data_IF_823077290387
#
_entry.id   IF_823077290387
#
_cell.length_a   1.000
_cell.length_b   1.000
_cell.length_c   1.000
_cell.angle_alpha   90.00
_cell.angle_beta   90.00
_cell.angle_gamma   90.00
#
_symmetry.space_group_name_H-M   'P 1'
#
loop_
_entity.id
_entity.type
_entity.pdbx_description
1 polymer ?
#
# COMPACT_ATOMS: atom_id res chain seq x y z
N UNK A 1 3.82 6.80 8.85
CA UNK A 1 2.47 6.56 9.97
C UNK A 1 1.46 5.58 9.75
N UNK A 2 0.48 5.51 10.58
CA UNK A 2 -0.32 4.47 10.67
C UNK A 2 -1.50 4.77 9.76
N UNK A 3 -2.48 3.88 9.50
CA UNK A 3 -2.96 4.12 8.06
C UNK A 3 -4.41 4.96 8.97
N UNK A 4 -4.68 4.82 10.12
CA UNK A 4 -5.70 5.35 11.05
C UNK A 4 -5.20 6.62 11.42
N UNK A 5 -3.91 7.26 11.40
CA UNK A 5 -3.34 8.40 11.86
C UNK A 5 -4.40 9.69 11.50
N UNK A 6 -5.22 10.56 12.68
CA UNK A 6 -6.23 11.43 12.08
C UNK A 6 -5.53 12.95 12.14
N UNK A 7 -3.94 13.16 12.72
CA UNK A 7 -3.29 14.14 12.32
C UNK A 7 -3.03 14.32 10.84
N UNK A 8 -3.61 15.10 10.25
CA UNK A 8 -3.43 15.32 9.00
C UNK A 8 -1.83 15.50 8.44
N UNK A 9 -1.85 16.95 9.32
CA UNK A 9 0.22 17.80 9.04
C UNK A 9 1.16 16.78 9.43
N UNK A 10 0.89 15.63 10.17
CA UNK A 10 1.92 15.14 10.36
C UNK A 10 2.13 13.50 9.49
N UNK A 11 0.73 13.63 8.83
CA UNK A 11 0.66 12.40 7.95
C UNK A 11 1.29 13.06 6.34
N UNK A 12 0.75 14.19 6.29
CA UNK A 12 1.44 15.07 5.02
C UNK A 12 3.00 15.01 5.43
N UNK A 13 3.41 15.52 6.32
CA UNK A 13 4.92 15.77 6.72
C UNK A 13 5.74 14.01 6.54
N UNK A 14 5.23 13.39 7.20
CA UNK A 14 6.44 11.54 7.52
C UNK A 14 5.76 11.03 6.00
N UNK A 15 4.93 11.17 5.35
CA UNK A 15 4.81 10.29 4.19
C UNK A 15 5.07 10.94 2.84
N UNK A 16 4.36 12.54 2.80
CA UNK A 16 4.49 12.62 1.41
C UNK A 16 5.82 13.70 1.22
N UNK A 17 6.04 15.02 2.62
CA UNK A 17 7.36 15.31 1.96
C UNK A 17 8.88 14.69 2.48
N UNK A 18 8.71 14.28 3.50
CA UNK A 18 9.89 13.21 3.50
C UNK A 18 10.47 12.10 2.36
N UNK A 19 9.34 11.89 1.60
CA UNK A 19 9.35 10.87 0.65
C UNK A 19 9.51 12.08 -0.65
N UNK A 20 9.22 12.70 -0.97
CA UNK A 20 9.55 14.21 -2.01
C UNK A 20 11.33 14.22 -1.86
N UNK A 21 11.46 14.40 -0.54
CA UNK A 21 13.55 14.62 -0.31
C UNK A 21 14.11 13.66 -0.57
N UNK A 22 13.55 12.33 -0.25
CA UNK A 22 14.02 11.12 -0.55
C UNK A 22 14.10 10.88 -2.15
N UNK A 23 13.16 11.35 -2.93
CA UNK A 23 13.08 10.80 -4.37
C UNK A 23 13.56 12.01 -4.94
N UNK A 24 13.83 13.57 -4.68
CA UNK A 24 15.08 14.39 -5.04
C UNK A 24 16.25 14.07 -4.86
N UNK A 25 16.69 13.94 -3.53
CA UNK A 25 17.87 13.07 -3.31
C UNK A 25 18.12 11.83 -4.25
N UNK A 26 17.42 11.39 -4.72
CA UNK A 26 17.91 9.71 -5.40
C UNK A 26 18.08 10.14 -6.84
N UNK A 27 16.93 10.88 -7.60
CA UNK A 27 17.12 11.54 -8.62
C UNK A 27 18.61 12.12 -9.30
N UNK A 28 18.98 13.00 -8.23
CA UNK A 28 20.06 14.09 -8.09
C UNK A 28 21.41 12.83 -7.89
N UNK A 29 21.14 11.91 -7.50
CA UNK A 29 22.64 11.50 -7.00
C UNK A 29 22.15 9.96 -8.36
N UNK A 30 21.05 10.16 -9.03
CA UNK A 30 21.13 8.55 -10.31
C UNK A 30 21.19 7.72 -9.31
N UNK A 31 20.49 7.20 -8.54
CA UNK A 31 19.92 6.54 -7.33
C UNK A 31 18.79 5.75 -7.87
N UNK A 32 18.52 4.37 -7.92
CA UNK A 32 17.10 3.93 -8.23
C UNK A 32 16.63 3.86 -6.54
N UNK A 33 15.55 4.04 -6.83
CA UNK A 33 14.37 3.99 -5.83
C UNK A 33 13.16 3.19 -5.75
N UNK A 34 12.59 2.47 -5.06
CA UNK A 34 11.52 1.17 -5.03
C UNK A 34 10.60 1.67 -3.54
N UNK A 35 9.66 2.18 -4.08
CA UNK A 35 8.85 2.82 -2.45
C UNK A 35 7.71 1.97 -2.35
N UNK A 36 7.22 2.40 -1.28
CA UNK A 36 5.57 1.71 -0.96
C UNK A 36 4.54 2.67 -0.93
N UNK A 37 3.94 2.45 -2.33
CA UNK A 37 2.44 2.92 -2.39
C UNK A 37 1.76 2.53 -1.43
N UNK A 38 0.13 2.43 -2.16
CA UNK A 38 -1.16 1.38 -1.33
C UNK A 38 -2.03 1.34 -2.14
N UNK A 39 -2.68 0.35 -1.89
CA UNK A 39 -4.26 -0.12 -2.96
C UNK A 39 -5.20 1.03 -2.27
N UNK A 40 -5.18 1.39 -0.95
CA UNK A 40 -6.07 2.37 -0.44
C UNK A 40 -6.39 3.69 -0.93
N UNK A 41 -5.34 4.29 -2.09
CA UNK A 41 -5.50 5.08 -3.16
C UNK A 41 -6.80 5.07 -3.93
N UNK A 42 -7.27 3.74 -4.42
CA UNK A 42 -8.38 3.54 -5.48
C UNK A 42 -9.73 3.76 -4.18
N UNK A 43 -9.65 4.44 -2.80
CA UNK A 43 -10.73 4.68 -2.51
C UNK A 43 -11.67 3.12 -1.91
N UNK A 44 -13.37 3.81 -2.27
CA UNK A 44 -13.92 3.28 -2.68
C UNK A 44 -14.60 2.54 -3.73
N UNK A 45 -13.74 2.80 -4.62
CA UNK A 45 -13.51 2.48 -6.01
C UNK A 45 -13.70 0.49 -6.49
N UNK A 46 -14.14 0.45 -7.21
CA UNK A 46 -14.44 -1.18 -7.76
C UNK A 46 -13.28 -1.12 -9.26
N UNK A 47 -12.64 -0.38 -9.59
CA UNK A 47 -11.30 -0.67 -10.93
C UNK A 47 -10.28 -0.45 -10.00
N UNK A 48 -9.53 -1.13 -10.15
CA UNK A 48 -8.13 -1.22 -9.43
C UNK A 48 -6.91 -1.46 -10.64
N UNK A 49 -7.13 -0.13 -11.45
CA UNK A 49 -5.88 0.21 -12.43
C UNK A 49 -5.48 1.28 -12.23
N UNK A 50 -3.89 1.68 -12.36
CA UNK A 50 -2.81 2.43 -12.14
C UNK A 50 -3.42 3.61 -12.91
N UNK A 51 -4.62 4.07 -13.33
CA UNK A 51 -4.91 4.92 -14.35
C UNK A 51 -6.04 6.32 -13.04
N UNK A 52 -5.52 7.36 -13.24
CA UNK A 52 -5.62 8.86 -12.20
C UNK A 52 -7.28 8.28 -11.89
N UNK A 53 -8.28 8.19 -13.26
CA UNK A 53 -9.27 8.34 -12.76
C UNK A 53 -9.75 6.94 -12.43
N UNK A 54 -9.28 5.82 -11.63
CA UNK A 54 -9.81 5.24 -10.74
C UNK A 54 -9.06 5.14 -9.54
N UNK A 55 -8.54 6.49 -8.93
CA UNK A 55 -8.23 6.86 -8.25
C UNK A 55 -8.55 7.51 -6.79
N UNK A 56 -8.70 7.64 -6.07
CA UNK A 56 -9.69 8.79 -4.96
C UNK A 56 -9.71 7.66 -3.61
N UNK A 57 -8.68 9.46 -2.54
CA UNK A 57 -8.33 8.90 -1.01
C UNK A 57 -9.56 9.19 -0.63
N UNK A 58 -9.21 8.04 0.56
CA UNK A 58 -10.90 8.47 1.67
C UNK A 58 -9.74 9.03 2.95
N UNK A 59 -9.09 8.56 3.55
CA UNK A 59 -8.31 9.56 4.40
C UNK A 59 -6.83 10.15 4.12
N UNK A 60 -6.29 10.70 5.37
CA UNK A 60 -5.10 11.49 4.97
C UNK A 60 -4.22 10.51 4.35
N UNK A 61 -3.90 8.81 5.33
CA UNK A 61 -2.84 8.41 4.62
C UNK A 61 -3.15 7.61 3.39
N UNK A 62 -4.26 7.59 2.88
CA UNK A 62 -4.46 7.52 0.85
C UNK A 62 -4.27 8.40 0.20
N UNK A 63 -4.60 9.72 1.12
CA UNK A 63 -4.04 10.90 0.50
C UNK A 63 -2.99 11.29 0.41
N UNK A 64 -2.03 10.93 0.93
CA UNK A 64 -0.43 10.98 1.31
C UNK A 64 0.59 10.61 0.27
N UNK A 65 -0.09 8.86 0.23
CA UNK A 65 0.24 8.01 -0.57
C UNK A 65 0.11 8.50 -2.04
N UNK A 66 -1.46 8.73 -2.57
CA UNK A 66 -1.81 9.61 -3.84
C UNK A 66 -0.88 10.74 -4.64
N UNK A 67 -0.68 11.26 -3.46
CA UNK A 67 0.21 12.80 -3.76
C UNK A 67 1.22 12.29 -3.93
N UNK A 68 1.94 11.49 -3.62
CA UNK A 68 3.27 11.26 -3.60
C UNK A 68 3.59 10.36 -5.22
N UNK A 69 2.57 9.14 -5.60
CA UNK A 69 2.11 8.97 -6.65
C UNK A 69 2.08 9.78 -7.99
N UNK A 70 1.27 11.10 -7.51
CA UNK A 70 1.20 12.22 -9.06
C UNK A 70 2.40 12.97 -8.75
N UNK A 71 3.09 13.79 -8.05
CA UNK A 71 4.21 13.70 -7.71
C UNK A 71 5.30 13.34 -8.65
N UNK A 72 5.98 12.06 -8.41
CA UNK A 72 6.40 10.81 -8.97
C UNK A 72 5.97 10.89 -10.85
N UNK A 73 4.68 10.55 -11.13
CA UNK A 73 4.13 10.82 -12.25
C UNK A 73 4.79 12.14 -13.14
N UNK A 74 4.37 13.22 -12.58
CA UNK A 74 4.73 14.66 -13.04
C UNK A 74 6.29 15.14 -13.24
N UNK A 75 7.46 14.17 -12.20
CA UNK A 75 8.37 14.15 -12.59
C UNK A 75 9.36 13.09 -13.27
N UNK A 76 8.37 12.09 -13.90
CA UNK A 76 8.89 11.03 -14.30
C UNK A 76 10.00 11.25 -15.62
N UNK A 77 9.49 12.68 -16.52
CA UNK A 77 10.49 12.68 -17.57
C UNK A 77 11.73 13.61 -16.97
N UNK A 78 11.78 14.14 -16.06
CA UNK A 78 13.22 14.38 -15.43
C UNK A 78 14.04 13.65 -14.67
N UNK A 79 13.54 12.48 -14.18
CA UNK A 79 14.06 11.35 -13.28
C UNK A 79 14.85 10.53 -14.61
N UNK A 80 16.33 10.41 -14.27
CA UNK A 80 16.87 9.53 -15.44
C UNK A 80 17.27 8.05 -14.69
N UNK A 81 17.30 8.21 -13.31
CA UNK A 81 17.31 6.86 -12.47
C UNK A 81 16.13 6.11 -12.49
N UNK A 82 16.05 4.69 -12.37
CA UNK A 82 14.87 4.18 -12.05
C UNK A 82 14.17 4.69 -10.68
N UNK A 83 12.69 4.51 -10.63
CA UNK A 83 11.57 4.84 -9.80
C UNK A 83 10.39 3.80 -10.00
N UNK A 84 10.12 3.06 -8.92
CA UNK A 84 9.04 2.39 -8.67
C UNK A 84 8.34 2.66 -7.96
N UNK A 85 7.07 2.88 -7.98
CA UNK A 85 5.76 2.82 -6.82
C UNK A 85 5.18 1.44 -6.59
N UNK A 86 5.05 0.93 -5.75
CA UNK A 86 3.90 -0.51 -5.50
C UNK A 86 3.17 -0.11 -4.44
N UNK A 87 2.39 -0.46 -5.28
CA UNK A 87 0.54 -0.55 -4.83
C UNK A 87 0.60 -1.66 -3.85
N UNK A 88 0.64 -1.99 -2.57
CA UNK A 88 0.10 -2.92 -1.98
C UNK A 88 -1.07 -2.93 -1.80
N UNK A 89 -1.49 -4.20 -2.04
CA UNK A 89 -2.81 -4.62 -1.18
C UNK A 89 -2.66 -5.19 -0.06
N UNK A 90 -3.51 -6.34 0.52
CA UNK A 90 -3.79 -6.68 2.02
C UNK A 90 -2.59 -7.42 2.13
N UNK A 91 -1.71 -7.24 2.82
CA UNK A 91 -0.42 -7.86 2.64
C UNK A 91 -0.45 -8.51 3.87
N UNK A 92 -0.25 -9.90 4.41
CA UNK A 92 -0.25 -10.39 5.34
C UNK A 92 1.34 -12.01 5.30
N UNK A 93 1.62 -11.79 6.29
CA UNK A 93 2.63 -13.33 6.55
C UNK A 93 3.11 -12.92 8.09
N UNK A 94 4.25 -13.92 8.10
CA UNK A 94 5.30 -13.99 9.24
C UNK A 94 5.64 -12.46 9.58
N UNK A 95 6.40 -12.69 11.11
CA UNK A 95 6.65 -11.15 12.14
C UNK A 95 5.63 -10.01 12.07
N UNK A 96 4.28 -10.15 12.08
CA UNK A 96 3.11 -9.13 12.10
C UNK A 96 3.15 -8.75 14.06
N UNK A 97 3.50 -9.32 14.51
CA UNK A 97 3.11 -9.28 16.03
C UNK A 97 3.95 -7.75 16.57
N UNK A 98 4.48 -7.37 16.19
CA UNK A 98 5.19 -5.84 16.72
C UNK A 98 4.03 -4.74 16.00
N UNK A 99 3.32 -4.99 14.86
CA UNK A 99 2.19 -3.97 14.44
C UNK A 99 1.45 -4.04 15.24
N UNK A 100 1.17 -5.19 16.32
CA UNK A 100 -0.30 -4.91 16.98
C UNK A 100 -1.49 -4.96 16.41
N UNK A 101 -2.59 -3.64 16.53
CA UNK A 101 -4.02 -3.10 16.28
C UNK A 101 -3.51 -3.20 14.40
N UNK A 102 -2.52 -2.65 14.09
CA UNK A 102 -2.27 -2.52 12.88
C UNK A 102 -1.58 -3.87 11.67
N UNK A 103 -1.81 -5.03 12.38
CA UNK A 103 -1.41 -6.21 11.92
C UNK A 103 -2.52 -6.54 10.85
N UNK A 104 -2.02 -7.72 10.06
CA UNK A 104 -3.05 -8.06 9.10
C UNK A 104 -4.44 -9.13 9.62
N UNK A 105 -5.94 -8.76 9.17
CA UNK A 105 -6.67 -9.54 9.58
C UNK A 105 -6.55 -10.80 9.60
N UNK A 106 -5.82 -11.49 8.70
CA UNK A 106 -5.21 -13.52 9.14
C UNK A 106 -4.46 -13.27 10.21
N UNK A 107 -3.89 -12.61 10.82
CA UNK A 107 -2.80 -12.61 11.53
C UNK A 107 -3.80 -12.24 12.96
N UNK A 108 -4.22 -11.40 13.12
CA UNK A 108 -5.66 -11.01 14.28
C UNK A 108 -6.83 -12.89 14.45
N UNK A 109 -6.91 -13.27 13.14
CA UNK A 109 -7.64 -14.23 12.87
C UNK A 109 -6.69 -15.57 13.46
N UNK A 110 -5.38 -15.94 12.98
CA UNK A 110 -4.60 -17.05 13.29
C UNK A 110 -5.13 -16.67 15.06
N UNK A 111 -4.75 -15.67 15.15
CA UNK A 111 -4.52 -15.26 16.98
C UNK A 111 -5.60 -15.74 17.73
N UNK A 112 -6.59 -15.34 17.33
CA UNK A 112 -7.90 -15.55 17.74
C UNK A 112 -8.18 -17.10 17.96
N UNK A 113 -8.32 -17.40 16.82
CA UNK A 113 -8.75 -19.19 16.86
C UNK A 113 -7.69 -19.96 17.51
N UNK A 114 -6.30 -19.76 17.40
CA UNK A 114 -5.41 -20.48 18.49
C UNK A 114 -5.69 -20.70 19.83
N UNK A 115 -6.41 -18.72 20.38
CA UNK A 115 -6.83 -18.40 21.89
C UNK A 115 -8.13 -19.34 22.37
N UNK A 116 -9.13 -18.91 21.03
CA UNK A 116 -10.37 -19.34 21.61
C UNK A 116 -10.81 -20.67 20.83
N UNK A 117 -10.73 -21.25 19.88
CA UNK A 117 -10.87 -22.18 19.01
C UNK A 117 -12.20 -21.51 18.06
N UNK A 118 -12.43 -20.31 18.07
CA UNK A 118 -13.20 -20.11 17.20
C UNK A 118 -12.80 -18.59 16.70
N UNK A 119 -13.23 -18.16 15.38
CA UNK A 119 -13.30 -16.77 14.83
C UNK A 119 -14.44 -15.89 14.62
N UNK A 120 -14.54 -14.29 14.79
CA UNK A 120 -15.27 -13.69 15.14
C UNK A 120 -15.30 -12.56 13.81
N UNK A 121 -16.12 -12.73 13.65
CA UNK A 121 -16.15 -12.33 11.69
C UNK A 121 -16.84 -11.04 12.14
N UNK A 122 -16.08 -9.89 10.93
CA UNK A 122 -17.02 -8.36 10.65
C UNK A 122 -18.39 -8.23 10.48
N UNK A 123 -18.74 -7.63 11.07
CA UNK A 123 -20.26 -7.38 10.86
C UNK A 123 -20.59 -6.91 9.26
N UNK A 124 -21.71 -6.95 8.68
CA UNK A 124 -21.81 -6.59 7.62
C UNK A 124 -21.73 -4.76 7.16
N UNK A 125 -21.06 -4.80 5.71
CA UNK A 125 -20.81 -3.52 5.59
C UNK A 125 -20.50 -3.29 4.32
N UNK A 126 -20.65 -2.13 3.83
CA UNK A 126 -20.41 -1.91 2.10
C UNK A 126 -21.42 -2.88 0.97
N UNK A 127 -22.75 -3.33 1.54
CA UNK A 127 -22.91 -3.67 0.87
C UNK A 127 -22.35 -5.58 1.18
N UNK A 128 -22.12 -5.89 1.93
CA UNK A 128 -21.34 -7.26 2.25
C UNK A 128 -22.29 -7.68 3.32
N UNK A 129 -23.03 -8.90 3.72
CA UNK A 129 -23.26 -9.83 4.82
C UNK A 129 -22.37 -9.55 5.69
N UNK A 130 -22.68 -9.96 7.22
CA UNK A 130 -21.69 -10.58 7.85
C UNK A 130 -20.34 -11.44 7.54
N UNK A 131 -19.57 -11.02 7.57
CA UNK A 131 -18.29 -12.01 7.28
C UNK A 131 -18.10 -12.25 5.68
N UNK A 132 -18.74 -11.91 5.22
CA UNK A 132 -18.62 -11.72 3.45
C UNK A 132 -18.13 -10.76 2.51
N UNK A 133 -17.22 -9.67 3.26
CA UNK A 133 -16.38 -8.92 3.22
C UNK A 133 -15.11 -9.42 2.44
N UNK A 134 -15.14 -8.86 0.85
CA UNK A 134 -13.92 -9.40 0.43
C UNK A 134 -12.63 -8.92 0.43
N UNK A 135 -11.69 -9.10 0.27
CA UNK A 135 -10.10 -8.57 -0.14
C UNK A 135 -9.07 -9.20 -0.57
N UNK A 136 -7.95 -8.94 -1.38
CA UNK A 136 -7.46 -8.91 -2.17
C UNK A 136 -6.21 -9.29 -0.46
N UNK A 137 -5.17 -10.93 -0.78
CA UNK A 137 -4.47 -10.65 0.48
C UNK A 137 -3.38 -11.74 -0.53
N UNK A 138 -2.73 -10.96 -0.22
CA UNK A 138 -1.15 -11.38 -0.61
C UNK A 138 -0.31 -11.58 -0.20
N UNK A 139 0.86 -12.39 0.26
CA UNK A 139 1.41 -13.27 0.93
C UNK A 139 2.96 -12.71 1.18
N UNK A 140 3.67 -12.30 1.54
CA UNK A 140 4.47 -10.89 2.15
C UNK A 140 6.09 -11.41 1.40
N UNK A 141 5.81 -12.90 1.41
CA UNK A 141 7.50 -13.14 0.83
C UNK A 141 7.09 -13.32 -0.75
N UNK A 142 6.39 -13.19 -1.73
CA UNK A 142 5.77 -12.84 -2.84
C UNK A 142 5.70 -11.39 -3.16
N UNK A 143 5.42 -10.28 -2.61
CA UNK A 143 5.67 -9.12 -2.22
C UNK A 143 7.30 -8.26 -2.59
N UNK A 144 7.69 -9.48 -1.24
CA UNK A 144 9.78 -9.11 -1.09
C UNK A 144 9.95 -9.89 -2.78
N UNK A 145 9.50 -10.94 -3.30
CA UNK A 145 10.49 -11.19 -4.75
C UNK A 145 9.97 -10.37 -5.47
N UNK A 146 8.52 -9.74 -6.08
CA UNK A 146 8.18 -8.55 -6.96
C UNK A 146 9.03 -7.52 -6.46
N UNK A 147 9.71 -7.12 -5.55
CA UNK A 147 10.22 -6.01 -5.21
C UNK A 147 11.80 -6.46 -5.77
N UNK A 148 12.24 -7.13 -5.41
CA UNK A 148 13.66 -7.73 -6.02
C UNK A 148 13.35 -7.97 -7.02
N UNK A 149 12.46 -8.32 -7.99
CA UNK A 149 12.35 -8.11 -9.14
C UNK A 149 12.64 -7.06 -9.91
N UNK A 150 11.48 -5.77 -9.51
CA UNK A 150 12.27 -4.52 -9.90
C UNK A 150 13.45 -3.71 -9.45
N UNK A 151 13.96 -4.56 -8.53
CA UNK A 151 15.73 -3.93 -8.22
C UNK A 151 16.24 -4.28 -9.38
N UNK A 152 16.01 -5.43 -9.75
CA UNK A 152 16.65 -6.48 -11.00
C UNK A 152 16.68 -5.66 -12.51
N UNK A 153 15.33 -5.21 -12.42
CA UNK A 153 14.89 -5.08 -14.20
C UNK A 153 14.97 -3.70 -14.17
N UNK A 154 15.22 -3.09 -15.09
CA UNK A 154 15.37 -1.43 -15.50
C UNK A 154 13.90 -0.87 -15.98
N UNK A 155 12.96 -0.77 -15.14
CA UNK A 155 11.45 -0.82 -15.39
C UNK A 155 11.00 0.38 -14.26
N UNK A 156 10.56 1.58 -14.87
CA UNK A 156 10.30 2.63 -13.93
C UNK A 156 8.43 2.65 -14.12
N UNK A 157 7.88 3.19 -13.09
CA UNK A 157 6.29 3.35 -13.50
C UNK A 157 6.02 3.02 -11.55
N UNK A 158 4.20 3.06 -11.75
CA UNK A 158 3.57 2.70 -10.71
C UNK A 158 2.60 1.09 -10.67
N UNK A 159 2.86 0.36 -10.16
CA UNK A 159 2.54 -0.91 -10.31
C UNK A 159 1.46 -1.51 -9.09
N UNK A 160 0.29 -2.06 -9.46
CA UNK A 160 -0.76 -2.98 -8.28
C UNK A 160 0.70 -4.18 -7.74
N UNK A 161 0.25 -4.64 -6.36
CA UNK A 161 0.86 -5.82 -6.19
C UNK A 161 -0.72 -6.57 -5.38
N UNK A 162 -1.00 -7.58 -6.05
CA UNK A 162 -2.10 -7.96 -5.89
C UNK A 162 -2.29 -9.54 -6.17
N UNK A 163 -3.19 -10.24 -5.96
CA UNK A 163 -3.21 -11.46 -6.84
C UNK A 163 -4.04 -11.64 -7.69
N UNK A 164 -4.98 -11.05 -7.73
CA UNK A 164 -6.36 -10.80 -8.75
C UNK A 164 -7.42 -11.52 -8.00
N UNK A 165 -7.29 -12.15 -7.55
CA UNK A 165 -8.54 -12.82 -6.22
C UNK A 165 -9.14 -12.27 -4.95
N UNK A 166 -10.29 -12.32 -4.92
CA UNK A 166 -10.79 -11.75 -3.41
C UNK A 166 -12.01 -12.63 -3.22
#
# INVERSE_FOLDING_TARGET
SKTTEQDRDYVMFTNLDYSKDLLEYSANNNINMVYASSASVYGSGNVFKEEPENESSLNHYSESKLLFDNFVRENFSKIKSQVVGIRYFNVYGPYEQHKEVMSSVIYHFYNQFKKYGMLKLFRGSHGYDDGEQRRDFVYVKDTVKIKIWFMNNNLSGIFNVATGKS
#
